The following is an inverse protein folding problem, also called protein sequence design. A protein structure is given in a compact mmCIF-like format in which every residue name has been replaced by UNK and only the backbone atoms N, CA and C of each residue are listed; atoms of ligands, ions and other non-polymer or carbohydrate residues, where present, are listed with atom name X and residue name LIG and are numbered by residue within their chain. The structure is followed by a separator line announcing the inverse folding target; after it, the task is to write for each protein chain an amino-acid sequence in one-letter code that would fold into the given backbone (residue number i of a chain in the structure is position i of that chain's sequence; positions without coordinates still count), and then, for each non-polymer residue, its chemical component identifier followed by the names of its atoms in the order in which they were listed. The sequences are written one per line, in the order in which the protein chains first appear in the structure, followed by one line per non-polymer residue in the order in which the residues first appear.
data_IF_727334642007
#
_entry.id   IF_727334642007
#
_cell.length_a   1.000
_cell.length_b   1.000
_cell.length_c   1.000
_cell.angle_alpha   90.00
_cell.angle_beta   90.00
_cell.angle_gamma   90.00
#
_symmetry.space_group_name_H-M   'P 1'
#
loop_
_entity.id
_entity.type
_entity.pdbx_description
1 polymer ?
#
# COMPACT_ATOMS: atom_id res chain seq x y z
N UNK A 1 24.03 4.31 -6.79
CA UNK A 1 23.70 3.64 -5.50
C UNK A 1 22.33 3.74 -5.45
N UNK A 2 21.17 2.37 -5.31
CA UNK A 2 19.84 2.49 -5.47
C UNK A 2 19.25 3.12 -4.34
N UNK A 3 18.13 3.82 -4.60
CA UNK A 3 16.93 4.70 -3.30
C UNK A 3 17.09 3.94 -2.15
N UNK A 4 17.36 3.81 -0.50
CA UNK A 4 17.21 3.20 0.18
C UNK A 4 16.74 4.41 1.48
N UNK A 5 15.51 4.30 1.34
CA UNK A 5 14.88 4.76 2.76
C UNK A 5 15.23 5.02 3.78
N UNK A 6 15.52 5.89 4.82
CA UNK A 6 16.26 5.50 6.06
C UNK A 6 15.87 5.00 6.96
N UNK A 7 14.65 4.56 7.34
CA UNK A 7 13.98 3.50 8.50
C UNK A 7 14.83 2.01 7.87
N UNK A 8 15.27 1.92 6.35
CA UNK A 8 15.54 0.37 6.56
C UNK A 8 17.41 0.54 6.43
N UNK A 9 18.22 1.34 7.07
CA UNK A 9 19.38 1.54 6.78
C UNK A 9 19.74 0.51 7.97
N UNK A 10 19.25 0.08 9.13
CA UNK A 10 19.51 -1.15 10.23
C UNK A 10 18.73 -2.47 9.92
N UNK A 11 18.22 -2.65 8.68
CA UNK A 11 17.92 -3.69 8.47
C UNK A 11 18.26 -4.98 7.99
N UNK A 12 18.18 -6.41 8.43
CA UNK A 12 19.40 -6.70 8.45
C UNK A 12 19.84 -7.52 7.23
N UNK A 13 19.11 -6.60 6.03
CA UNK A 13 19.15 -7.20 4.89
C UNK A 13 20.94 -7.38 4.29
N UNK A 14 21.58 -8.55 3.53
CA UNK A 14 22.68 -9.00 3.70
C UNK A 14 22.82 -7.84 2.32
N UNK A 15 24.09 -6.80 2.43
CA UNK A 15 24.91 -5.68 1.18
C UNK A 15 24.30 -5.59 -0.19
N UNK A 16 23.69 -6.33 -0.95
CA UNK A 16 23.06 -7.01 -2.50
C UNK A 16 22.44 -5.14 -2.43
N UNK A 17 22.49 -4.92 -3.96
CA UNK A 17 21.76 -3.71 -4.48
C UNK A 17 20.10 -4.53 -4.46
N UNK A 18 19.47 -3.96 -3.75
CA UNK A 18 17.58 -4.10 -3.82
C UNK A 18 16.48 -3.30 -4.42
N UNK A 19 15.85 -3.55 -5.36
CA UNK A 19 15.18 -2.67 -6.13
C UNK A 19 13.86 -3.02 -5.44
N UNK A 20 13.84 -1.39 -4.76
CA UNK A 20 12.56 -1.02 -4.27
C UNK A 20 11.74 -0.66 -4.83
N UNK A 21 9.89 -0.95 -4.60
CA UNK A 21 9.03 0.06 -5.18
C UNK A 21 9.56 1.45 -5.07
N UNK A 22 9.41 2.03 -6.27
CA UNK A 22 9.46 3.73 -5.93
C UNK A 22 8.91 4.19 -7.09
N UNK A 23 7.92 4.04 -7.88
CA UNK A 23 6.92 4.22 -8.34
C UNK A 23 5.86 3.60 -9.21
N UNK A 24 4.34 4.25 -9.19
CA UNK A 24 3.15 3.23 -9.96
C UNK A 24 3.83 2.86 -11.45
N UNK A 25 3.72 1.47 -11.99
CA UNK A 25 3.73 0.96 -13.45
C UNK A 25 2.45 1.14 -14.05
N UNK A 26 2.49 1.56 -15.14
CA UNK A 26 2.01 2.19 -15.91
C UNK A 26 1.87 1.05 -17.32
N UNK A 27 2.74 -0.05 -17.61
CA UNK A 27 2.04 -1.24 -17.68
C UNK A 27 1.47 -1.64 -17.20
N UNK A 28 1.46 -2.21 -15.35
CA UNK A 28 0.35 -2.91 -14.96
C UNK A 28 -0.52 -2.14 -14.27
N UNK A 29 -1.37 -1.16 -15.11
CA UNK A 29 -2.08 -0.92 -14.29
C UNK A 29 -3.63 -0.41 -15.73
N UNK A 30 -4.68 -0.88 -14.49
CA UNK A 30 -6.08 -0.91 -15.56
C UNK A 30 -6.08 0.43 -16.25
N UNK A 31 -6.92 0.43 -17.27
CA UNK A 31 -7.05 1.55 -18.24
C UNK A 31 -7.72 2.96 -17.56
N UNK A 32 -8.80 2.61 -16.41
CA UNK A 32 -9.65 3.26 -16.22
C UNK A 32 -8.58 4.67 -15.30
N UNK A 33 -7.28 4.78 -14.85
CA UNK A 33 -6.20 4.72 -13.39
C UNK A 33 -5.56 5.36 -14.84
N UNK A 34 -4.96 7.17 -14.82
CA UNK A 34 -4.24 7.67 -15.20
C UNK A 34 -3.37 8.23 -14.50
N UNK A 35 -1.86 7.93 -14.68
CA UNK A 35 -0.47 8.49 -14.07
C UNK A 35 0.01 9.72 -14.54
N UNK A 36 0.18 10.31 -13.63
CA UNK A 36 0.72 12.14 -14.15
C UNK A 36 2.59 11.81 -14.37
N UNK A 37 2.68 11.98 -15.91
CA UNK A 37 4.13 11.90 -16.02
C UNK A 37 5.14 12.37 -15.48
N UNK A 38 5.02 13.35 -14.67
CA UNK A 38 6.61 14.05 -14.27
C UNK A 38 7.46 12.63 -13.21
N UNK A 39 6.68 12.01 -12.21
CA UNK A 39 7.27 10.95 -11.43
C UNK A 39 6.70 9.54 -11.44
N UNK A 40 5.53 9.57 -11.87
CA UNK A 40 4.50 8.49 -11.69
C UNK A 40 3.96 8.27 -10.06
N UNK A 41 4.05 8.90 -9.69
CA UNK A 41 3.90 9.34 -8.20
C UNK A 41 2.04 9.05 -7.88
N UNK A 42 1.52 10.15 -8.77
CA UNK A 42 0.17 10.50 -8.57
C UNK A 42 -0.64 9.84 -9.50
N UNK A 43 -1.87 9.17 -9.06
CA UNK A 43 -2.97 8.33 -9.98
C UNK A 43 -4.20 9.22 -9.71
N UNK A 44 -4.90 9.24 -11.05
CA UNK A 44 -5.96 10.17 -11.39
C UNK A 44 -7.17 8.80 -11.90
N UNK A 45 -8.53 8.40 -11.39
CA UNK A 45 -9.27 7.85 -11.76
C UNK A 45 -9.76 8.88 -12.93
N UNK A 46 -9.81 8.13 -14.08
CA UNK A 46 -10.46 8.36 -15.42
C UNK A 46 -11.85 7.50 -16.16
N UNK A 47 -12.22 6.31 -14.96
CA UNK A 47 -13.24 5.57 -15.29
C UNK A 47 -14.54 6.62 -15.42
N UNK A 48 -15.71 5.65 -15.50
CA UNK A 48 -17.38 6.14 -15.83
C UNK A 48 -17.87 6.31 -14.42
N UNK A 49 -17.28 5.13 -13.21
CA UNK A 49 -17.38 5.23 -11.34
C UNK A 49 -18.55 4.72 -11.45
N UNK A 50 -19.38 4.00 -11.96
CA UNK A 50 -21.04 4.15 -11.97
C UNK A 50 -21.20 3.32 -10.91
N UNK A 51 -20.49 1.70 -11.28
CA UNK A 51 -20.50 0.72 -10.20
C UNK A 51 -19.29 -0.06 -9.91
N UNK A 52 -19.69 -1.49 -8.72
CA UNK A 52 -18.44 -2.40 -8.82
C UNK A 52 -17.38 -2.36 -9.64
N UNK A 53 -17.88 -3.06 -11.34
CA UNK A 53 -17.03 -3.00 -12.15
C UNK A 53 -16.28 -2.09 -12.80
N UNK A 54 -16.61 -1.21 -12.45
CA UNK A 54 -15.63 0.23 -13.02
C UNK A 54 -14.20 0.64 -11.88
N UNK A 55 -14.65 -0.26 -10.93
CA UNK A 55 -13.09 0.06 -10.42
C UNK A 55 -12.07 -0.22 -10.80
N UNK A 56 -10.87 -0.04 -10.58
CA UNK A 56 -9.35 0.47 -11.43
C UNK A 56 -8.38 0.38 -10.51
N UNK A 57 -7.41 -0.85 -10.53
CA UNK A 57 -6.61 -0.94 -9.59
C UNK A 57 -4.40 -0.78 -10.27
N UNK A 58 -4.01 -0.25 -9.66
CA UNK A 58 -2.28 -0.25 -10.34
C UNK A 58 -1.33 -0.88 -9.39
N UNK A 59 -0.33 -1.48 -9.90
CA UNK A 59 1.02 -1.55 -8.80
C UNK A 59 2.34 -1.39 -9.21
N UNK A 60 2.77 -1.10 -8.00
CA UNK A 60 4.48 -0.79 -8.55
C UNK A 60 5.37 -1.40 -9.45
N UNK A 61 6.28 -0.76 -9.96
CA UNK A 61 7.25 -1.48 -10.93
C UNK A 61 7.85 -2.64 -10.58
N UNK A 62 8.03 -2.41 -8.69
CA UNK A 62 8.69 -3.76 -8.27
C UNK A 62 8.19 -4.18 -7.20
N UNK A 63 8.49 -5.75 -7.38
CA UNK A 63 7.72 -6.14 -5.39
C UNK A 63 8.41 -5.41 -4.32
N UNK A 64 7.76 -5.57 -3.35
CA UNK A 64 8.69 -5.24 -2.16
C UNK A 64 9.80 -6.52 -1.81
N UNK A 65 10.78 -6.36 -1.67
CA UNK A 65 11.87 -7.44 -1.32
C UNK A 65 11.75 -8.38 0.35
N UNK A 66 11.18 -8.91 0.63
CA UNK A 66 10.77 -9.33 1.57
C UNK A 66 11.92 -9.23 2.45
N UNK A 67 13.36 -9.22 2.26
CA UNK A 67 14.77 -8.56 2.74
C UNK A 67 15.12 -8.04 3.69
N UNK A 68 14.21 -7.30 3.03
CA UNK A 68 13.73 -5.66 4.15
C UNK A 68 13.16 -5.97 5.41
N UNK A 69 12.71 -6.72 5.74
CA UNK A 69 11.86 -7.16 6.70
C UNK A 69 10.94 -6.65 7.10
N UNK A 70 10.82 -5.29 7.11
CA UNK A 70 9.79 -4.33 7.19
C UNK A 70 9.80 -3.09 6.13
N UNK A 71 8.65 -3.15 5.30
CA UNK A 71 8.42 -1.96 4.45
C UNK A 71 7.17 -1.30 4.32
N UNK A 72 7.28 0.15 4.26
CA UNK A 72 6.18 1.40 4.47
C UNK A 72 5.99 2.11 3.40
N UNK A 73 4.90 2.64 3.24
CA UNK A 73 4.70 3.45 2.24
C UNK A 73 3.65 4.28 2.85
N UNK A 74 3.45 5.44 2.00
CA UNK A 74 1.99 6.41 2.12
C UNK A 74 1.43 6.95 1.23
N UNK A 75 0.15 6.83 0.85
CA UNK A 75 -0.88 7.25 0.31
C UNK A 75 -1.69 9.01 0.69
N UNK A 76 -1.26 10.19 0.15
CA UNK A 76 -2.16 11.26 0.44
C UNK A 76 -3.36 11.04 -0.23
N UNK A 77 -4.66 11.42 0.22
CA UNK A 77 -5.71 11.58 -0.28
C UNK A 77 -5.97 12.52 -0.81
N UNK A 78 -5.57 13.36 -2.74
CA UNK A 78 -5.49 14.04 -2.88
C UNK A 78 -7.09 14.82 -3.16
N UNK A 79 -7.48 13.78 -3.82
CA UNK A 79 -9.33 13.83 -3.47
C UNK A 79 -9.97 13.04 -3.61
N UNK A 80 -11.26 12.60 -3.09
CA UNK A 80 -11.65 11.48 -2.19
C UNK A 80 -12.83 11.44 -3.59
N UNK A 81 -12.84 12.34 -4.53
CA UNK A 81 -13.96 12.37 -5.67
C UNK A 81 -15.08 11.94 -5.09
N UNK A 82 -16.45 11.66 -5.66
CA UNK A 82 -17.47 11.45 -5.89
C UNK A 82 -18.10 10.84 -4.25
N UNK A 83 -17.00 9.67 -4.40
CA UNK A 83 -17.44 8.67 -3.11
C UNK A 83 -16.62 8.66 -2.38
N UNK A 84 -15.82 8.55 -2.77
CA UNK A 84 -14.64 8.08 -1.64
C UNK A 84 -13.80 6.53 -1.42
N UNK A 85 -14.10 5.84 -2.64
CA UNK A 85 -14.00 4.16 -3.12
C UNK A 85 -12.66 3.95 -3.11
N UNK A 86 -11.83 4.27 -2.54
CA UNK A 86 -10.24 4.07 -2.79
C UNK A 86 -9.60 3.25 -1.54
N UNK A 87 -9.24 2.28 -2.13
CA UNK A 87 -8.65 1.05 -1.52
C UNK A 87 -7.03 0.80 -1.58
N UNK A 88 -6.46 1.03 -0.24
CA UNK A 88 -5.27 0.72 -0.44
C UNK A 88 -4.14 -0.21 0.23
N UNK A 89 -3.56 -0.72 -0.17
CA UNK A 89 -2.78 -1.99 0.48
C UNK A 89 -1.71 -2.52 -0.46
N UNK A 90 -1.73 -3.95 -0.80
CA UNK A 90 -0.71 -4.90 -1.34
C UNK A 90 -1.68 -6.14 -2.20
N UNK A 91 -0.45 -6.28 -3.28
CA UNK A 91 -1.41 -7.46 -3.95
C UNK A 91 -0.06 -8.27 -4.85
N UNK A 92 -0.54 -9.20 -5.56
CA UNK A 92 0.19 -10.21 -6.28
C UNK A 92 0.20 -10.18 -7.42
N UNK A 93 1.36 -10.18 -8.38
CA UNK A 93 0.92 -9.82 -9.90
C UNK A 93 0.03 -10.72 -10.54
N UNK A 94 -0.46 -11.74 -10.10
CA UNK A 94 -1.20 -12.27 -11.10
C UNK A 94 -2.99 -11.76 -10.72
N UNK A 95 -3.00 -10.72 -9.75
CA UNK A 95 -4.02 -10.71 -9.52
C UNK A 95 -4.59 -9.52 -10.25
N UNK A 96 -5.74 -9.67 -11.04
CA UNK A 96 -7.06 -8.90 -11.45
C UNK A 96 -6.28 -7.81 -10.94
N UNK A 97 -6.67 -6.25 -12.28
CA UNK A 97 -6.79 -5.19 -11.81
C UNK A 97 -7.45 -4.27 -12.13
N UNK A 98 -9.12 -5.24 -12.41
CA UNK A 98 -10.34 -4.41 -12.29
C UNK A 98 -11.22 -4.34 -11.20
N UNK A 99 -10.63 -4.72 -9.86
CA UNK A 99 -10.90 -4.89 -8.74
C UNK A 99 -10.16 -3.80 -7.80
N UNK A 100 -10.67 -3.20 -6.42
CA UNK A 100 -10.00 -3.02 -5.83
C UNK A 100 -9.38 -4.05 -4.67
N UNK A 101 -7.68 -3.62 -4.33
CA UNK A 101 -7.42 -4.08 -3.33
C UNK A 101 -7.94 -4.98 -2.22
N UNK A 102 -7.85 -6.48 -1.86
CA UNK A 102 -8.49 -7.24 -1.06
C UNK A 102 -9.37 -8.09 -1.63
N UNK A 103 -10.24 -7.57 -2.98
CA UNK A 103 -11.22 -8.28 -3.80
C UNK A 103 -10.63 -9.34 -4.69
N UNK A 104 -9.30 -9.87 -5.04
CA UNK A 104 -8.49 -10.72 -5.39
C UNK A 104 -8.11 -11.45 -4.76
N UNK A 105 -7.55 -12.90 -5.27
CA UNK A 105 -7.02 -13.71 -4.14
C UNK A 105 -5.58 -13.15 -3.84
N UNK A 106 -4.95 -13.44 -2.69
CA UNK A 106 -3.66 -12.60 -2.72
C UNK A 106 -3.67 -10.91 -2.76
N UNK A 107 -4.86 -10.61 -2.04
CA UNK A 107 -4.90 -9.19 -1.90
C UNK A 107 -5.25 -8.70 -1.02
N UNK A 108 -4.89 -7.70 -0.65
CA UNK A 108 -4.72 -6.68 0.96
C UNK A 108 -5.51 -5.75 0.78
N UNK A 109 -6.42 -4.96 1.16
CA UNK A 109 -6.79 -3.84 1.50
C UNK A 109 -7.43 -3.03 2.62
N UNK A 110 -7.56 -1.52 3.02
CA UNK A 110 -7.80 -0.69 3.52
C UNK A 110 -9.22 0.48 2.29
N UNK A 111 -10.23 0.28 2.90
CA UNK A 111 -11.02 1.01 2.65
C UNK A 111 -11.15 2.60 2.92
N UNK A 112 -11.80 3.32 1.82
CA UNK A 112 -11.66 4.73 2.24
C UNK A 112 -13.02 4.92 2.77
N UNK A 113 -14.08 4.23 1.57
CA UNK A 113 -15.38 4.55 2.22
C UNK A 113 -16.28 4.48 3.18
N UNK A 114 -15.35 3.49 4.34
CA UNK A 114 -16.66 2.46 5.03
C UNK A 114 -15.39 2.26 6.38
N UNK A 115 -14.11 2.29 6.01
CA UNK A 115 -12.88 1.86 7.03
C UNK A 115 -12.81 0.29 6.87
N UNK A 116 -13.27 -0.34 6.33
CA UNK A 116 -13.01 -1.79 6.59
C UNK A 116 -11.58 -2.63 5.67
N UNK A 117 -11.02 -3.08 6.25
CA UNK A 117 -10.43 -4.44 5.41
C UNK A 117 -10.81 -5.42 4.93
N UNK A 118 -10.31 -5.53 3.56
CA UNK A 118 -10.65 -7.06 2.87
C UNK A 118 -9.52 -7.60 2.66
N UNK A 119 -9.74 -8.87 2.48
CA UNK A 119 -8.48 -10.08 2.59
C UNK A 119 -8.64 -10.80 1.44
N UNK A 120 -8.16 -11.42 0.53
CA UNK A 120 -8.31 -12.73 -0.14
C UNK A 120 -10.16 -12.90 -1.11
N UNK A 121 -10.29 -11.49 -1.92
CA UNK A 121 -11.80 -12.40 -2.49
C UNK A 121 -12.83 -12.12 -1.24
N UNK A 122 -12.75 -11.52 -0.18
CA UNK A 122 -13.78 -10.77 0.30
C UNK A 122 -14.01 -9.79 -0.14
N UNK A 123 -15.62 -10.22 0.12
CA UNK A 123 -16.59 -8.89 -0.78
C UNK A 123 -17.64 -8.03 0.32
N UNK A 124 -17.42 -8.37 1.54
CA UNK A 124 -17.88 -7.70 2.76
C UNK A 124 -17.03 -7.09 3.12
N UNK A 125 -15.86 -7.31 3.64
CA UNK A 125 -14.56 -6.72 4.30
C UNK A 125 -14.98 -6.75 6.08
N UNK A 126 -13.62 -6.57 6.82
CA UNK A 126 -13.96 -6.60 8.02
C UNK A 126 -13.48 -5.24 8.72
N UNK A 127 -14.63 -5.20 10.11
CA UNK A 127 -14.38 -3.61 10.50
C UNK A 127 -12.94 -3.41 10.79
N UNK A 128 -12.31 -2.63 11.02
CA UNK A 128 -10.57 -2.37 11.17
C UNK A 128 -10.48 -1.12 11.49
N UNK A 129 -10.71 0.29 10.44
CA UNK A 129 -9.94 1.82 11.04
C UNK A 129 -11.58 2.25 11.01
N UNK A 130 -11.09 3.94 10.90
CA UNK A 130 -12.08 4.69 10.84
C UNK A 130 -12.37 4.94 9.31
N UNK A 131 -12.95 5.21 8.40
CA UNK A 131 -13.15 6.24 6.98
C UNK A 131 -12.27 7.26 6.85
N UNK A 132 -11.16 7.31 5.37
CA UNK A 132 -10.68 8.60 5.15
C UNK A 132 -11.02 9.00 3.78
N UNK A 133 -10.84 10.21 4.15
CA UNK A 133 -10.74 11.22 2.93
C UNK A 133 -10.22 12.34 1.99
N UNK A 134 -10.41 13.30 1.43
CA UNK A 134 -9.37 13.81 1.32
C UNK A 134 -8.84 15.08 2.09
N UNK A 135 -7.79 14.81 2.17
CA UNK A 135 -6.36 15.59 3.01
C UNK A 135 -5.99 14.62 4.04
N UNK A 136 -6.59 13.38 4.39
CA UNK A 136 -6.09 12.45 4.90
C UNK A 136 -4.92 11.53 4.62
N UNK A 137 -3.46 11.29 4.96
CA UNK A 137 -2.75 10.63 4.76
C UNK A 137 -2.80 9.17 5.46
N UNK A 138 -2.94 8.12 4.46
CA UNK A 138 -2.57 6.70 4.95
C UNK A 138 -1.73 5.93 4.84
N UNK A 139 -0.76 5.57 5.65
CA UNK A 139 0.23 4.28 6.01
C UNK A 139 -0.24 2.98 5.07
N UNK A 140 0.71 2.22 5.02
CA UNK A 140 0.18 0.78 5.13
C UNK A 140 2.31 0.29 4.99
N UNK A 141 2.36 -0.33 6.20
CA UNK A 141 3.28 -1.47 6.60
C UNK A 141 3.06 -2.93 6.45
N UNK A 142 3.91 -3.47 6.11
CA UNK A 142 4.58 -4.89 6.14
C UNK A 142 5.25 -5.62 6.44
N UNK A 143 5.15 -6.25 7.84
CA UNK A 143 5.98 -6.76 8.64
C UNK A 143 6.09 -8.43 8.12
N UNK A 144 7.31 -8.48 6.86
CA UNK A 144 7.41 -10.04 7.11
C UNK A 144 8.34 -10.90 7.86
N UNK A 145 8.84 -10.13 8.79
CA UNK A 145 9.24 -11.75 10.49
C UNK A 145 8.21 -12.16 10.83
N UNK A 146 6.86 -10.99 11.10
CA UNK A 146 5.88 -11.41 12.04
C UNK A 146 4.97 -12.07 10.60
N UNK A 147 5.06 -11.77 9.64
CA UNK A 147 3.97 -11.83 8.69
C UNK A 147 2.80 -11.21 8.65
N UNK A 148 2.72 -10.12 9.28
CA UNK A 148 1.63 -8.86 9.54
C UNK A 148 1.60 -7.67 8.73
N UNK A 149 0.54 -6.96 8.59
CA UNK A 149 0.29 -6.16 8.19
C UNK A 149 -0.33 -4.98 8.88
N UNK A 150 -0.31 -3.33 9.03
CA UNK A 150 -0.86 -2.37 9.48
C UNK A 150 -0.92 -1.13 8.88
N UNK A 151 -2.10 -0.36 8.99
CA UNK A 151 -2.21 1.23 8.14
C UNK A 151 -1.69 1.82 9.28
N UNK A 152 -1.97 3.09 8.82
CA UNK A 152 -1.68 4.63 10.10
C UNK A 152 -2.50 5.57 9.40
N UNK A 153 -3.13 6.28 9.96
CA UNK A 153 -3.87 7.19 9.22
C UNK A 153 -3.41 8.57 10.20
N UNK A 154 -3.15 9.30 9.29
CA UNK A 154 -2.17 11.03 9.74
C UNK A 154 -1.32 10.75 10.88
N UNK A 155 -0.59 9.95 10.66
CA UNK A 155 0.47 9.77 11.34
C UNK A 155 0.51 8.71 12.94
N UNK A 156 -1.18 8.35 12.57
CA UNK A 156 -1.26 7.25 13.85
C UNK A 156 -1.71 5.73 13.25
N UNK A 157 -0.84 4.85 14.02
CA UNK A 157 -0.80 3.41 14.04
C UNK A 157 -2.00 3.12 14.43
N UNK A 158 -2.83 2.12 13.11
CA UNK A 158 -4.21 1.55 13.73
C UNK A 158 -4.08 0.22 14.28
N UNK A 159 -2.96 -0.21 14.52
CA UNK A 159 -2.98 -1.21 14.96
C UNK A 159 -2.57 -2.89 13.87
N UNK A 160 -2.85 -3.82 14.17
CA UNK A 160 -2.30 -4.75 12.63
C UNK A 160 -3.82 -5.17 12.36
N UNK A 161 -4.32 -5.04 10.42
CA UNK A 161 -4.98 -5.05 9.76
C UNK A 161 -5.30 -6.82 9.56
N UNK A 162 -3.94 -7.14 9.15
CA UNK A 162 -4.11 -9.05 8.68
C UNK A 162 -2.62 -9.37 9.66
N UNK A 163 -2.92 -10.76 9.73
CA UNK A 163 -1.86 -11.62 10.32
C UNK A 163 -1.95 -12.76 9.12
N UNK A 164 -0.77 -13.75 9.22
CA UNK A 164 -0.96 -14.95 8.53
C UNK A 164 -0.57 -14.71 6.94
N UNK A 165 0.16 -13.70 7.02
CA UNK A 165 -0.08 -13.42 5.03
C UNK A 165 1.46 -13.96 4.95
N UNK A 166 1.04 -14.92 3.89
CA UNK A 166 1.47 -15.79 2.87
C UNK A 166 2.90 -15.37 2.34
N UNK A 167 4.18 -15.94 2.48
CA UNK A 167 5.27 -15.07 1.55
C UNK A 167 4.99 -15.16 0.20
N UNK A 168 5.05 -14.29 -0.11
CA UNK A 168 5.08 -14.19 -1.87
C UNK A 168 5.19 -12.94 -2.37
N UNK A 169 5.76 -12.48 -3.64
CA UNK A 169 5.97 -11.21 -4.27
C UNK A 169 5.21 -10.11 -4.49
N UNK A 170 4.91 -9.24 -3.36
CA UNK A 170 3.52 -8.61 -3.15
C UNK A 170 4.18 -7.11 -3.25
N UNK A 171 3.45 -6.86 -4.12
CA UNK A 171 3.50 -5.47 -4.76
C UNK A 171 2.16 -4.23 -4.15
N UNK A 172 2.93 -3.01 -3.56
CA UNK A 172 1.98 -1.84 -3.30
C UNK A 172 1.11 -2.04 -4.53
N UNK A 173 -0.35 -1.41 -4.10
CA UNK A 173 -1.26 -1.53 -4.96
C UNK A 173 -2.32 -0.44 -4.07
N UNK A 174 -3.15 -0.17 -5.09
CA UNK A 174 -3.95 0.90 -5.03
C UNK A 174 -5.17 0.66 -5.65
N UNK A 175 -6.40 1.20 -5.40
CA UNK A 175 -7.43 0.89 -6.36
C UNK A 175 -8.32 2.05 -6.30
N UNK A 176 -8.75 2.65 -7.20
CA UNK A 176 -9.79 3.97 -7.73
C UNK A 176 -11.27 3.42 -8.32
N UNK A 177 -12.27 4.03 -7.51
CA UNK A 177 -13.64 3.56 -8.72
C UNK A 177 -14.64 4.72 -8.44
N UNK A 178 -14.73 5.93 -8.16
CA UNK A 178 -15.21 6.73 -7.63
C UNK A 178 -14.63 7.99 -9.07
N UNK A 179 -15.23 8.91 -9.87
CA UNK A 179 -14.92 10.20 -10.71
C UNK A 179 -14.39 11.26 -9.30
N UNK A 180 -13.25 11.84 -10.25
CA UNK A 180 -12.27 12.84 -9.76
C UNK A 180 -11.41 12.01 -8.61
N UNK A 181 -11.25 10.69 -8.36
CA UNK A 181 -10.30 10.59 -6.77
C UNK A 181 -9.13 10.26 -7.46
N UNK A 182 -8.42 11.28 -6.65
CA UNK A 182 -6.40 11.36 -7.15
C UNK A 182 -6.09 11.14 -6.06
N UNK A 183 -5.05 10.52 -5.83
CA UNK A 183 -3.92 10.23 -4.82
C UNK A 183 -2.72 10.42 -5.05
N UNK A 184 -1.84 10.73 -4.40
CA UNK A 184 -0.43 10.97 -4.29
C UNK A 184 0.42 9.83 -3.31
N UNK A 185 1.72 9.06 -4.03
CA UNK A 185 2.24 8.33 -3.40
C UNK A 185 3.70 8.44 -3.05
N UNK A 186 3.68 8.65 -1.33
CA UNK A 186 5.29 8.75 -0.75
C UNK A 186 5.97 7.17 -0.56
N UNK A 187 6.68 6.65 -1.41
CA UNK A 187 7.73 5.21 -0.73
C UNK A 187 9.04 5.88 -0.52
N UNK A 188 9.13 6.76 0.25
CA UNK A 188 10.30 7.00 1.26
C UNK A 188 11.28 8.58 0.92
N UNK A 189 10.73 8.79 -0.81
CA UNK A 189 11.44 10.29 -1.17
C UNK A 189 11.31 11.38 0.09
N UNK A 190 10.45 11.50 0.37
CA UNK A 190 9.72 12.63 1.35
C UNK A 190 9.58 11.97 2.76
N UNK A 191 9.83 12.79 4.02
CA UNK A 191 9.27 11.96 5.07
C UNK A 191 8.46 11.56 5.17
N UNK A 192 8.01 11.12 6.00
CA UNK A 192 6.53 10.45 6.79
C UNK A 192 6.05 10.97 7.63
N UNK A 193 4.60 10.86 7.60
CA UNK A 193 4.00 11.67 8.64
C UNK A 193 3.96 10.43 9.79
N UNK A 194 3.99 9.14 9.79
CA UNK A 194 4.35 8.41 10.41
C UNK A 194 5.53 8.13 10.87
N UNK A 195 5.35 8.15 12.21
CA UNK A 195 7.39 8.21 13.15
C UNK A 195 7.77 6.46 12.37
N UNK A 196 8.11 6.62 10.88
CA UNK A 196 8.38 4.82 10.65
C UNK A 196 10.35 4.33 11.21
N UNK A 197 10.60 5.27 11.53
CA UNK A 197 12.17 5.39 12.23
C UNK A 197 12.38 4.62 13.16
N UNK A 198 11.71 5.20 14.48
CA UNK A 198 11.51 4.18 15.49
C UNK A 198 10.50 3.28 15.68
N UNK A 199 9.48 3.16 14.66
CA UNK A 199 8.89 1.71 14.56
C UNK A 199 9.67 0.65 13.92
N UNK A 200 10.36 0.95 13.25
CA UNK A 200 11.20 -0.17 12.39
C UNK A 200 12.59 -0.36 13.26
N UNK A 201 12.93 0.30 14.35
CA UNK A 201 14.19 0.26 15.13
C UNK A 201 13.85 -1.15 16.14
N UNK A 202 12.44 -0.03 16.44
CA UNK A 202 11.84 -1.86 17.45
C UNK A 202 11.48 -2.96 16.93
N UNK A 203 11.02 -3.19 15.90
CA UNK A 203 10.81 -4.51 14.79
C UNK A 203 12.31 -5.48 14.36
N UNK A 204 13.54 -4.18 14.21
CA UNK A 204 14.17 -4.85 13.62
C UNK A 204 15.56 -5.32 14.72
N UNK A 205 15.58 -5.00 16.13
CA UNK A 205 16.08 -5.47 17.67
C UNK A 205 15.14 -6.50 18.04
N UNK A 206 14.03 -6.98 17.87
CA UNK A 206 13.22 -7.91 17.96
C UNK A 206 13.53 -9.01 16.99
N UNK A 207 13.47 -8.69 16.33
CA UNK A 207 13.98 -10.17 14.94
C UNK A 207 15.06 -10.59 15.29
N UNK A 208 16.26 -9.40 15.63
CA UNK A 208 17.98 -10.07 16.05
C UNK A 208 17.33 -10.85 17.50
N UNK A 209 16.70 -10.77 18.23
CA UNK A 209 16.52 -11.30 18.99
C UNK A 209 15.96 -13.05 19.05
N UNK A 210 15.35 -12.86 18.03
CA UNK A 210 14.31 -14.29 18.18
C UNK A 210 15.51 -14.98 17.19
N UNK A 211 16.55 -14.60 16.39
CA UNK A 211 18.05 -15.14 15.47
C UNK A 211 18.56 -15.39 16.38
N UNK A 212 19.04 -14.96 17.39
CA UNK A 212 19.70 -15.31 18.73
C UNK A 212 19.77 -16.57 19.47
#
# INVERSE_FOLDING_TARGET
MAFLPSYLKDSPINKNPIDLPTKWNISDSDNKLQVTEDKGLRVLYIGPGQNDRDAASIRTNHSIPREVGLYYFEVNIIDAGESGYIGIGFGVHSAFLWKLPGWEPNTFGYHGDDGKKFRSSSSMGNNYGPPFTTGDTIGCGINFFNKTAFYTKNGICLGEAFNEINLSDYYPMIGLRSRNECIEVNFGETPFVFEIEEYAKVIFKNAQKKDA
#
